data_IF_497249622643
#
_entry.id   IF_497249622643
#
_cell.length_a   1.000
_cell.length_b   1.000
_cell.length_c   1.000
_cell.angle_alpha   90.00
_cell.angle_beta   90.00
_cell.angle_gamma   90.00
#
_symmetry.space_group_name_H-M   'P 1'
#
loop_
_entity.id
_entity.type
_entity.pdbx_description
1 polymer ?
#
# COMPACT_ATOMS: atom_id res chain seq x y z
N UNK A 1 4.90 11.89 9.83
CA UNK A 1 4.93 11.06 9.55
C UNK A 1 5.43 10.18 8.50
N UNK A 2 7.01 9.47 8.62
CA UNK A 2 7.47 8.84 7.37
C UNK A 2 7.79 7.21 7.42
N UNK A 3 7.55 7.01 6.04
CA UNK A 3 7.41 5.48 5.52
C UNK A 3 8.92 4.98 5.47
N UNK A 4 9.05 3.58 5.99
CA UNK A 4 10.46 2.98 5.74
C UNK A 4 9.91 1.60 5.42
N UNK A 5 10.68 1.36 4.61
CA UNK A 5 10.90 -0.12 3.75
C UNK A 5 12.43 -0.64 4.32
N UNK A 6 12.35 -1.72 5.47
CA UNK A 6 13.65 -2.55 5.88
C UNK A 6 14.61 -1.39 6.82
N UNK A 7 13.98 -0.96 7.25
CA UNK A 7 14.68 0.69 7.66
C UNK A 7 15.36 1.53 7.21
N UNK A 8 15.02 1.19 5.54
CA UNK A 8 15.34 2.47 4.56
C UNK A 8 14.25 3.62 4.27
N UNK A 9 14.29 5.01 4.66
CA UNK A 9 13.21 5.85 4.57
C UNK A 9 12.51 6.08 2.97
N UNK A 10 11.45 5.88 2.44
CA UNK A 10 10.59 5.84 1.13
C UNK A 10 10.38 7.02 0.63
N UNK A 11 11.07 8.52 1.51
CA UNK A 11 11.05 9.46 1.00
C UNK A 11 9.62 9.91 1.32
N UNK A 12 8.66 9.27 1.70
CA UNK A 12 7.38 9.54 2.01
C UNK A 12 6.82 10.08 3.26
N UNK A 13 6.26 11.21 3.40
CA UNK A 13 5.74 11.64 4.49
C UNK A 13 3.76 11.59 4.70
N UNK A 14 3.22 11.19 5.25
CA UNK A 14 2.28 11.62 5.68
C UNK A 14 1.93 12.54 5.78
N UNK A 15 0.92 13.46 5.75
CA UNK A 15 0.23 14.51 6.01
C UNK A 15 -1.15 15.09 5.93
N UNK A 16 -2.06 16.13 6.90
CA UNK A 16 -3.34 16.00 7.14
C UNK A 16 -4.03 16.02 5.37
N UNK A 17 -3.46 16.05 4.60
CA UNK A 17 -4.13 16.02 2.97
C UNK A 17 -4.16 14.74 2.44
N UNK A 18 -3.31 13.81 3.26
CA UNK A 18 -3.75 12.63 3.17
C UNK A 18 -5.03 11.91 3.63
N UNK A 19 -5.59 11.67 4.43
CA UNK A 19 -6.49 12.21 5.45
C UNK A 19 -7.45 11.87 4.11
N UNK A 20 -8.58 11.15 3.78
CA UNK A 20 -9.57 11.12 3.28
C UNK A 20 -11.18 11.79 3.53
N UNK A 21 -11.22 13.08 3.03
CA UNK A 21 -12.64 13.44 3.47
C UNK A 21 -13.97 12.61 3.58
N UNK A 22 -13.98 11.83 3.38
CA UNK A 22 -15.33 11.20 3.26
C UNK A 22 -15.05 9.92 4.42
N UNK A 23 -14.18 8.66 4.44
CA UNK A 23 -13.57 8.21 5.49
C UNK A 23 -12.76 8.22 6.57
N UNK A 24 -12.24 9.77 6.85
CA UNK A 24 -11.70 9.91 7.52
C UNK A 24 -10.11 9.30 7.56
N UNK A 25 -9.70 8.41 6.77
CA UNK A 25 -8.89 7.25 6.83
C UNK A 25 -7.57 8.22 6.21
N UNK A 26 -6.19 8.00 6.43
CA UNK A 26 -5.38 7.68 5.91
C UNK A 26 -5.00 7.31 4.24
N UNK A 27 -5.14 7.80 3.45
CA UNK A 27 -4.94 7.39 1.93
C UNK A 27 -3.78 8.02 1.36
N UNK A 28 -2.78 7.58 1.20
CA UNK A 28 -1.44 7.76 0.74
C UNK A 28 -0.88 6.25 -0.16
N UNK A 29 -1.02 6.59 -1.17
CA UNK A 29 0.03 5.63 -2.31
C UNK A 29 1.46 5.81 -2.08
N UNK A 30 1.81 3.94 -1.61
CA UNK A 30 3.22 4.12 -1.16
C UNK A 30 3.71 2.92 -2.71
N UNK A 31 4.74 3.05 -3.01
CA UNK A 31 5.38 2.66 -3.88
C UNK A 31 6.95 2.40 -3.77
N UNK A 32 7.33 0.78 -4.18
CA UNK A 32 8.91 0.80 -3.63
C UNK A 32 9.14 -0.72 -4.68
N UNK A 33 10.42 -1.12 -4.69
CA UNK A 33 11.05 -2.34 -5.65
C UNK A 33 11.53 -3.50 -4.52
N UNK A 34 11.27 -4.30 -4.85
CA UNK A 34 11.11 -5.86 -4.43
C UNK A 34 12.50 -6.77 -5.63
N UNK A 35 13.37 -7.31 -5.17
CA UNK A 35 14.25 -8.28 -5.86
C UNK A 35 13.51 -9.20 -6.48
N UNK A 36 12.86 -9.86 -5.39
CA UNK A 36 12.18 -11.31 -5.67
C UNK A 36 10.80 -11.47 -5.09
N UNK A 37 9.92 -12.10 -5.53
CA UNK A 37 8.60 -11.77 -4.81
C UNK A 37 8.93 -13.12 -3.04
N UNK A 38 9.93 -14.06 -3.18
CA UNK A 38 9.93 -14.20 -1.72
C UNK A 38 11.07 -13.66 -0.55
N UNK A 39 11.37 -12.26 -1.09
CA UNK A 39 11.96 -11.13 -0.75
C UNK A 39 10.98 -11.17 1.04
N UNK A 40 11.52 -11.14 1.74
CA UNK A 40 10.82 -10.77 3.08
C UNK A 40 10.82 -9.26 3.25
N UNK A 41 9.93 -8.42 3.51
CA UNK A 41 9.82 -7.00 3.28
C UNK A 41 9.13 -6.78 4.79
N UNK A 42 9.49 -5.40 5.39
CA UNK A 42 8.77 -4.92 6.45
C UNK A 42 8.56 -3.39 6.28
N UNK A 43 7.18 -3.00 6.27
CA UNK A 43 6.82 -1.60 6.35
C UNK A 43 6.85 -1.13 7.71
N UNK A 44 7.26 0.34 8.44
CA UNK A 44 6.71 0.43 9.09
C UNK A 44 6.35 2.26 8.85
N UNK A 45 5.97 2.81 10.12
CA UNK A 45 5.62 4.04 10.65
C UNK A 45 6.87 5.18 11.23
N UNK A 46 7.06 6.25 10.78
CA UNK A 46 7.96 6.55 11.83
C UNK A 46 7.13 8.11 12.00
N UNK A 47 7.44 8.06 13.79
CA UNK A 47 6.34 9.67 13.97
C UNK A 47 6.99 10.03 15.08
N UNK A 48 7.48 10.97 15.55
CA UNK A 48 7.79 11.56 16.55
C UNK A 48 9.07 10.76 17.14
N UNK A 49 10.05 10.17 16.61
CA UNK A 49 11.15 9.69 16.65
C UNK A 49 10.75 7.84 16.98
N UNK A 50 9.29 7.77 17.04
CA UNK A 50 8.88 5.88 17.36
C UNK A 50 8.64 5.27 16.20
N UNK A 51 9.20 4.40 15.86
CA UNK A 51 8.84 3.58 14.66
C UNK A 51 7.86 2.00 15.07
N UNK A 52 7.02 2.29 14.09
CA UNK A 52 5.94 1.26 14.37
C UNK A 52 5.73 0.80 13.16
N UNK A 53 5.62 -0.63 13.31
CA UNK A 53 6.00 -1.92 12.06
C UNK A 53 4.01 -1.90 11.28
N UNK A 54 3.88 -1.64 10.48
CA UNK A 54 2.53 -1.43 9.74
C UNK A 54 2.00 -3.10 10.17
N UNK A 55 0.71 -3.19 10.71
CA UNK A 55 0.26 -4.69 10.50
C UNK A 55 0.13 -5.59 9.79
N UNK A 56 0.52 -6.88 9.77
CA UNK A 56 0.60 -7.86 9.06
C UNK A 56 2.09 -7.49 8.17
N UNK A 57 3.43 -6.77 8.87
CA UNK A 57 4.33 -7.37 8.58
C UNK A 57 5.39 -7.74 9.78
N UNK A 58 6.42 -8.36 9.24
CA UNK A 58 7.05 -8.81 7.99
C UNK A 58 6.50 -10.02 7.31
N UNK A 59 6.15 -9.55 6.48
CA UNK A 59 5.86 -10.73 5.17
C UNK A 59 6.40 -10.71 3.81
N UNK A 60 6.17 -11.43 3.07
CA UNK A 60 7.00 -11.90 1.57
C UNK A 60 5.88 -10.96 0.61
N UNK A 61 6.31 -10.49 -0.57
CA UNK A 61 5.22 -9.84 -1.37
C UNK A 61 4.51 -11.26 -2.05
N UNK A 62 4.76 -12.89 -2.43
CA UNK A 62 4.45 -13.60 -2.34
C UNK A 62 3.08 -14.28 -1.86
N UNK A 63 3.11 -13.79 -0.48
CA UNK A 63 2.32 -13.99 0.46
C UNK A 63 0.58 -12.72 0.15
N UNK A 64 1.05 -11.57 -0.44
CA UNK A 64 0.14 -10.48 -0.37
C UNK A 64 -0.45 -11.07 -1.75
N UNK A 65 0.01 -11.37 -2.58
CA UNK A 65 -0.66 -11.87 -4.17
C UNK A 65 -1.38 -13.05 -3.41
N UNK A 66 -0.76 -14.20 -2.74
CA UNK A 66 -1.25 -15.50 -2.46
C UNK A 66 -2.78 -14.86 -1.71
N UNK A 67 -2.70 -14.39 -0.89
CA UNK A 67 -3.66 -13.54 0.16
C UNK A 67 -4.86 -12.89 -0.75
N UNK A 68 -4.75 -11.99 -1.64
CA UNK A 68 -5.49 -11.27 -2.01
C UNK A 68 -5.80 -11.00 -3.74
N UNK A 69 -5.21 -12.98 -3.87
CA UNK A 69 -5.57 -13.16 -5.38
C UNK A 69 -5.19 -12.93 -6.30
N UNK A 70 -3.92 -11.44 -6.34
CA UNK A 70 -3.52 -10.76 -7.84
C UNK A 70 -2.99 -11.21 -9.03
N UNK A 71 -2.74 -12.22 -8.62
CA UNK A 71 -2.71 -13.29 -10.24
C UNK A 71 -3.44 -14.13 -10.48
N UNK A 72 -4.58 -14.48 -9.68
CA UNK A 72 -5.38 -15.55 -10.33
C UNK A 72 -6.18 -15.16 -11.49
N UNK A 73 -6.48 -16.55 -12.44
CA UNK A 73 -6.82 -16.34 -13.59
C UNK A 73 -8.20 -15.37 -13.96
N UNK A 74 -8.80 -14.60 -14.62
CA UNK A 74 -9.20 -14.25 -14.76
C UNK A 74 -10.98 -14.96 -15.24
N UNK A 75 -11.80 -14.77 -14.21
CA UNK A 75 -13.39 -15.62 -14.59
C UNK A 75 -13.47 -16.19 -13.47
N UNK A 76 -12.39 -16.25 -12.27
CA UNK A 76 -12.83 -16.58 -10.86
C UNK A 76 -13.48 -16.20 -9.83
N UNK A 77 -14.30 -16.52 -8.99
CA UNK A 77 -15.36 -16.00 -8.52
C UNK A 77 -15.06 -15.40 -7.16
N UNK A 78 -13.29 -14.81 -6.87
CA UNK A 78 -13.14 -14.25 -6.73
C UNK A 78 -12.95 -12.19 -6.69
N UNK A 79 -14.50 -11.92 -6.84
CA UNK A 79 -14.95 -10.75 -7.36
C UNK A 79 -15.64 -10.26 -5.65
N UNK A 80 -14.46 -8.98 -5.37
CA UNK A 80 -14.74 -8.10 -4.40
C UNK A 80 -14.14 -8.47 -3.05
N UNK A 81 -13.04 -8.50 -3.21
CA UNK A 81 -11.91 -9.15 -1.85
C UNK A 81 -12.40 -8.15 -1.16
N UNK A 82 -12.98 -8.94 0.24
CA UNK A 82 -12.56 -7.53 1.51
C UNK A 82 -11.82 -6.88 1.88
N UNK A 83 -10.42 -6.89 1.66
CA UNK A 83 -9.92 -6.14 1.72
C UNK A 83 -9.35 -4.60 1.32
N UNK A 84 -10.16 -4.45 0.68
CA UNK A 84 -10.34 -3.13 -0.28
C UNK A 84 -11.25 -1.98 0.68
N UNK A 85 -10.38 -0.77 1.13
CA UNK A 85 -11.04 0.21 1.57
C UNK A 85 -12.54 0.33 0.99
N UNK A 86 -13.87 -0.25 0.94
CA UNK A 86 -15.15 0.13 0.46
C UNK A 86 -15.13 1.68 0.57
N UNK A 87 -14.12 2.68 -0.25
CA UNK A 87 -15.00 4.18 -0.46
C UNK A 87 -14.17 4.85 -1.75
N UNK A 88 -15.16 5.41 -2.38
CA UNK A 88 -14.90 5.76 -3.82
C UNK A 88 -14.02 6.55 -3.88
N UNK A 89 -13.78 7.69 -2.68
CA UNK A 89 -12.89 8.49 -3.11
C UNK A 89 -11.17 8.27 -2.63
N UNK A 90 -11.00 7.40 -1.80
CA UNK A 90 -9.82 6.51 -2.06
C UNK A 90 -9.57 5.91 -2.93
N UNK A 91 -10.44 5.14 -3.71
CA UNK A 91 -9.92 4.19 -4.67
C UNK A 91 -9.72 5.32 -5.82
N UNK A 92 -11.05 6.26 -6.40
CA UNK A 92 -10.31 7.35 -6.82
C UNK A 92 -8.32 8.12 -7.07
N UNK A 93 -8.32 8.45 -5.51
CA UNK A 93 -7.38 8.62 -4.84
C UNK A 93 -5.80 7.85 -5.50
N UNK A 94 -5.87 6.56 -5.47
CA UNK A 94 -5.65 5.45 -5.92
C UNK A 94 -5.20 5.49 -7.01
N UNK A 95 -6.35 5.26 -7.96
CA UNK A 95 -5.97 5.01 -9.35
C UNK A 95 -5.77 6.42 -10.48
N UNK A 96 -5.84 7.64 -9.96
CA UNK A 96 -5.81 8.77 -10.17
C UNK A 96 -3.94 9.29 -10.16
N UNK A 97 -3.47 8.84 -9.33
CA UNK A 97 -1.72 8.65 -9.26
C UNK A 97 -1.02 7.95 -10.33
N UNK A 98 -2.04 6.76 -11.11
CA UNK A 98 -1.62 6.35 -12.10
C UNK A 98 -1.79 6.53 -13.64
N UNK A 99 -2.63 7.32 -13.81
CA UNK A 99 -2.78 7.79 -15.19
C UNK A 99 -1.82 9.43 -15.20
N UNK A 100 -0.86 9.68 -14.46
CA UNK A 100 -0.21 10.89 -14.75
C UNK A 100 1.48 10.53 -15.29
N UNK A 101 1.53 9.24 -15.92
CA UNK A 101 2.63 8.87 -16.76
C UNK A 101 2.64 7.93 -17.61
N UNK A 102 3.36 8.95 -18.63
CA UNK A 102 3.73 8.04 -20.04
C UNK A 102 5.10 7.32 -20.04
N UNK A 103 5.11 6.46 -20.11
CA UNK A 103 6.79 5.48 -20.02
C UNK A 103 7.62 6.06 -21.07
N UNK A 104 8.30 6.64 -20.40
CA UNK A 104 9.92 7.30 -21.16
C UNK A 104 10.90 6.01 -21.37
#
# INVERSE_FOLDING_TARGET
MDFYKDGVNLGLSLSEKDICDDCRRYCRPVRFFVRHLDEKISLSVQHRGSQRLLSQFPKTVQSFIDQQGLDCSFGLANHGIPLQIQCDTCEMKIKGEESKRKCI
#
